data_IF_616310454017
#
_entry.id   IF_616310454017
#
_cell.length_a   1.000
_cell.length_b   1.000
_cell.length_c   1.000
_cell.angle_alpha   90.00
_cell.angle_beta   90.00
_cell.angle_gamma   90.00
#
_symmetry.space_group_name_H-M   'P 1'
#
loop_
_entity.id
_entity.type
_entity.pdbx_description
1 polymer ?
#
# COMPACT_ATOMS: atom_id res chain seq x y z
N UNK A 1 -6.24 -7.57 -7.33
CA UNK A 1 -4.53 -8.00 -7.17
C UNK A 1 -4.70 -9.40 -6.99
N UNK A 2 -3.80 -9.91 -6.94
CA UNK A 2 -3.37 -11.31 -6.32
C UNK A 2 -2.54 -11.18 -4.89
N UNK A 3 -2.64 -11.98 -3.92
CA UNK A 3 -1.64 -12.27 -2.72
C UNK A 3 -0.53 -11.71 -2.89
N UNK A 4 -0.15 -11.39 -2.16
CA UNK A 4 1.94 -11.68 -2.48
C UNK A 4 2.42 -11.77 -1.04
N UNK A 5 1.81 -12.28 -0.09
CA UNK A 5 2.04 -12.34 1.65
C UNK A 5 1.82 -11.06 2.13
N UNK A 6 2.83 -10.99 3.18
CA UNK A 6 3.20 -9.91 4.00
C UNK A 6 4.53 -9.47 4.36
N UNK A 7 4.31 -8.19 4.43
CA UNK A 7 6.27 -7.43 4.84
C UNK A 7 5.59 -6.75 6.32
N UNK A 8 5.93 -8.00 7.42
CA UNK A 8 5.77 -7.02 8.74
C UNK A 8 4.34 -7.25 8.91
N UNK A 9 3.50 -5.94 9.73
CA UNK A 9 2.20 -6.03 9.45
C UNK A 9 1.22 -5.75 8.24
N UNK A 10 2.60 -5.27 7.15
CA UNK A 10 1.73 -4.84 5.28
C UNK A 10 1.01 -6.06 4.73
N UNK A 11 -0.17 -6.71 4.45
CA UNK A 11 -0.81 -6.85 3.57
C UNK A 11 0.07 -6.92 2.20
N UNK A 12 0.63 -7.52 1.42
CA UNK A 12 0.68 -6.92 0.07
C UNK A 12 -0.53 -7.74 -1.08
N UNK A 13 -0.45 -6.95 -2.00
CA UNK A 13 -0.80 -7.53 -3.45
C UNK A 13 -0.56 -7.29 -4.52
N UNK A 14 -0.72 -7.69 -5.62
CA UNK A 14 0.40 -7.90 -6.97
C UNK A 14 -0.98 -8.38 -7.72
N UNK A 15 -0.94 -7.04 -9.11
CA UNK A 15 -0.96 -7.05 -10.68
C UNK A 15 0.60 -7.65 -10.96
N UNK A 16 0.51 -8.80 -11.64
CA UNK A 16 1.48 -9.35 -12.16
C UNK A 16 1.68 -8.62 -13.58
N UNK A 17 3.03 -8.32 -14.31
CA UNK A 17 3.15 -7.59 -15.62
C UNK A 17 2.82 -8.12 -16.59
N UNK A 18 2.44 -8.32 -17.57
CA UNK A 18 1.84 -8.53 -18.67
C UNK A 18 1.64 -7.97 -20.03
N UNK A 19 2.82 -8.99 -21.06
CA UNK A 19 3.08 -8.01 -21.92
C UNK A 19 3.96 -6.78 -21.91
N UNK A 20 2.91 -5.75 -22.68
CA UNK A 20 3.14 -4.32 -21.99
C UNK A 20 2.64 -3.77 -20.67
N UNK A 21 1.74 -4.38 -20.15
CA UNK A 21 0.90 -3.99 -18.71
C UNK A 21 2.40 -3.87 -18.04
N UNK A 22 2.46 -2.90 -17.17
CA UNK A 22 3.17 -2.86 -15.82
C UNK A 22 2.41 -3.37 -14.77
N UNK A 23 3.83 -3.74 -13.59
CA UNK A 23 3.39 -4.19 -12.60
C UNK A 23 2.69 -3.39 -11.43
N UNK A 24 1.78 -3.63 -10.56
CA UNK A 24 1.06 -2.59 -9.98
C UNK A 24 1.20 -3.69 -8.57
N UNK A 25 2.04 -2.56 -7.25
CA UNK A 25 1.79 -3.14 -5.94
C UNK A 25 0.83 -2.65 -5.08
N UNK A 26 0.03 -3.16 -4.31
CA UNK A 26 -0.90 -2.60 -3.84
C UNK A 26 -0.27 -3.15 -1.83
N UNK A 27 -0.11 -2.31 -1.43
CA UNK A 27 0.18 -2.78 0.19
C UNK A 27 -1.27 -2.03 1.35
N UNK A 28 -1.17 -2.76 2.42
CA UNK A 28 -2.07 -2.45 3.04
C UNK A 28 -2.60 -2.66 5.22
N UNK A 29 -2.08 -1.61 5.54
CA UNK A 29 -1.43 -1.68 7.06
C UNK A 29 -2.73 -1.03 7.37
N UNK A 30 -2.78 -1.39 9.02
CA UNK A 30 -3.78 -0.57 10.11
C UNK A 30 -2.30 0.05 10.99
N UNK A 31 -3.10 1.47 11.15
CA UNK A 31 -2.18 2.21 12.01
C UNK A 31 -3.27 2.25 13.96
N UNK A 32 -3.91 1.73 13.62
CA UNK A 32 -5.07 1.43 15.22
C UNK A 32 -6.32 2.70 15.25
N UNK A 33 -6.70 2.01 16.54
CA UNK A 33 -7.82 2.84 16.74
C UNK A 33 -7.90 4.55 17.58
N UNK A 34 -8.27 5.32 17.40
CA UNK A 34 -7.69 6.72 18.20
C UNK A 34 -6.20 7.08 18.43
N UNK A 35 -5.05 6.44 18.00
CA UNK A 35 -3.91 6.82 18.32
C UNK A 35 -3.79 7.98 17.05
N UNK A 36 -4.53 7.91 16.06
CA UNK A 36 -3.50 9.12 15.17
C UNK A 36 -5.00 9.71 14.72
N UNK A 37 -4.62 10.92 14.08
CA UNK A 37 -6.04 11.27 12.61
C UNK A 37 -5.42 10.87 11.57
N UNK A 38 -6.65 11.16 10.59
CA UNK A 38 -6.38 11.01 9.19
C UNK A 38 -5.21 12.23 8.80
N UNK A 39 -5.51 13.55 9.11
CA UNK A 39 -4.93 14.62 8.91
C UNK A 39 -3.20 14.56 9.18
N UNK A 40 -2.86 14.05 10.67
CA UNK A 40 -1.60 13.81 11.10
C UNK A 40 -0.88 12.74 10.16
N UNK A 41 -1.58 11.52 9.57
CA UNK A 41 -0.94 10.67 8.49
C UNK A 41 -0.86 11.07 6.98
N UNK A 42 -1.80 11.93 6.65
CA UNK A 42 -1.43 12.06 5.83
C UNK A 42 -0.30 13.75 5.47
N UNK A 43 -1.01 14.36 6.64
CA UNK A 43 0.80 15.47 6.70
C UNK A 43 2.29 14.58 6.68
N UNK A 44 2.60 13.43 7.39
CA UNK A 44 3.82 12.79 7.38
C UNK A 44 3.89 11.79 6.02
N UNK A 45 2.70 11.99 5.20
CA UNK A 45 2.85 11.17 4.04
C UNK A 45 3.83 11.94 2.82
N UNK A 46 2.88 13.05 2.81
CA UNK A 46 3.40 14.34 2.02
C UNK A 46 4.47 15.21 2.05
N UNK A 47 4.75 14.91 3.30
CA UNK A 47 6.42 15.26 3.59
C UNK A 47 7.50 14.65 3.37
N UNK A 48 7.45 15.40 2.03
CA UNK A 48 8.91 14.33 1.21
C UNK A 48 10.47 14.66 2.29
N UNK A 49 10.46 15.67 3.06
CA UNK A 49 11.87 15.29 4.22
C UNK A 49 11.80 14.68 5.15
N UNK A 50 10.13 14.09 5.62
CA UNK A 50 9.92 12.98 6.58
C UNK A 50 9.62 11.64 5.38
N UNK A 51 9.85 11.84 4.42
CA UNK A 51 10.15 10.38 4.01
C UNK A 51 11.54 9.65 3.78
N UNK A 52 12.65 10.40 4.19
CA UNK A 52 13.75 10.04 4.63
C UNK A 52 14.01 9.23 6.02
N UNK A 53 12.90 9.26 6.74
CA UNK A 53 12.44 8.41 8.18
C UNK A 53 11.85 7.02 8.05
N UNK A 54 10.82 6.45 6.86
CA UNK A 54 10.61 5.67 6.74
C UNK A 54 10.52 4.99 5.36
N UNK A 55 10.98 5.84 4.36
CA UNK A 55 11.30 4.71 3.17
C UNK A 55 12.86 4.22 2.78
N UNK A 56 13.28 2.94 3.16
CA UNK A 56 14.69 2.76 3.43
C UNK A 56 15.12 2.63 1.70
N UNK A 57 14.34 2.75 0.48
CA UNK A 57 14.68 2.95 -0.48
C UNK A 57 14.89 4.51 -0.95
N UNK A 58 14.41 5.25 -0.20
CA UNK A 58 14.39 6.98 -0.58
C UNK A 58 16.00 7.52 -0.28
N UNK A 59 16.29 8.24 -1.27
CA UNK A 59 17.84 8.65 -1.15
C UNK A 59 17.32 9.98 -0.42
N UNK A 60 16.99 10.56 -1.04
CA UNK A 60 16.38 12.29 -0.70
C UNK A 60 15.65 13.04 -1.62
N UNK A 61 15.17 13.98 -1.39
CA UNK A 61 14.15 14.75 -2.26
C UNK A 61 13.40 16.03 -1.61
N UNK A 62 12.57 16.74 -2.00
CA UNK A 62 12.45 18.21 -2.03
C UNK A 62 11.13 18.63 -2.22
N UNK A 63 10.19 19.23 -1.32
CA UNK A 63 8.77 19.96 -2.10
C UNK A 63 9.66 21.28 -3.37
N UNK A 64 9.27 21.01 -3.89
CA UNK A 64 9.52 22.28 -5.22
C UNK A 64 8.59 23.54 -5.47
N UNK A 65 7.18 23.28 -5.21
CA UNK A 65 6.35 23.58 -5.04
C UNK A 65 4.71 23.48 -4.99
N UNK A 66 4.47 24.21 -4.07
CA UNK A 66 2.61 24.23 -4.18
C UNK A 66 1.76 24.74 -5.25
N UNK A 67 1.57 23.86 -6.29
CA UNK A 67 0.59 24.11 -7.47
C UNK A 67 -0.48 25.14 -7.01
N UNK A 68 -1.38 24.59 -6.07
CA UNK A 68 -2.43 24.77 -5.63
C UNK A 68 -3.03 24.49 -4.66
N UNK A 69 -3.74 25.29 -3.85
CA UNK A 69 -4.78 25.10 -2.44
C UNK A 69 -5.67 25.19 -2.39
N UNK A 70 -6.86 25.00 -1.92
CA UNK A 70 -7.93 24.87 -1.62
C UNK A 70 -8.14 24.55 -0.23
N UNK A 71 -8.08 25.97 0.61
CA UNK A 71 -8.16 25.43 1.71
C UNK A 71 -9.92 24.98 2.46
N UNK A 72 -10.86 24.78 1.60
CA UNK A 72 -12.52 25.00 1.94
C UNK A 72 -12.36 23.31 1.77
N UNK A 73 -11.61 22.58 0.30
CA UNK A 73 -11.52 21.27 0.53
C UNK A 73 -10.76 20.58 0.59
N UNK A 74 -10.19 20.99 1.39
CA UNK A 74 -8.27 20.34 1.66
C UNK A 74 -7.73 19.51 0.74
N UNK A 75 -8.00 20.55 -0.99
CA UNK A 75 -7.51 19.94 -1.80
C UNK A 75 -6.11 20.61 -2.23
N UNK A 76 -4.92 19.65 -2.55
CA UNK A 76 -3.81 20.10 -2.79
C UNK A 76 -3.24 19.65 -4.09
N UNK A 77 -2.34 20.54 -4.57
CA UNK A 77 -1.55 20.11 -5.98
C UNK A 77 -0.34 20.82 -5.59
N UNK A 78 0.51 19.00 -5.60
CA UNK A 78 2.07 19.55 -4.90
C UNK A 78 2.81 18.83 -6.14
N UNK A 79 4.10 19.76 -6.65
CA UNK A 79 5.19 19.11 -7.47
C UNK A 79 6.35 18.69 -6.24
N UNK A 80 7.15 17.61 -6.81
CA UNK A 80 7.96 17.25 -5.75
C UNK A 80 9.01 16.62 -6.49
N UNK A 81 10.23 16.44 -6.36
CA UNK A 81 11.62 15.87 -6.60
C UNK A 81 11.75 14.33 -5.56
N UNK A 82 11.70 13.37 -6.20
CA UNK A 82 12.25 12.22 -5.17
C UNK A 82 13.42 11.64 -6.17
N UNK A 83 14.00 11.00 -5.08
CA UNK A 83 15.69 10.51 -5.83
C UNK A 83 15.43 8.85 -4.59
N UNK A 84 15.92 7.90 -5.75
CA UNK A 84 15.88 6.29 -4.70
C UNK A 84 16.96 5.58 -4.84
N UNK A 85 17.12 5.41 -3.63
CA UNK A 85 19.11 4.64 -3.58
C UNK A 85 19.02 3.55 -4.64
N UNK A 86 20.31 3.59 -5.11
CA UNK A 86 20.70 2.10 -6.48
C UNK A 86 20.37 0.94 -5.48
N UNK A 87 19.94 0.32 -6.59
CA UNK A 87 19.97 -1.19 -5.94
C UNK A 87 20.88 -2.10 -6.86
N UNK A 88 21.24 -3.20 -6.38
CA UNK A 88 22.55 -4.15 -6.82
C UNK A 88 22.75 -4.17 -8.58
N UNK A 89 23.85 -3.86 -8.97
CA UNK A 89 24.32 -3.71 -10.22
C UNK A 89 23.63 -2.34 -10.50
N UNK A 90 22.57 -1.39 -10.21
CA UNK A 90 21.72 -1.03 -11.02
C UNK A 90 21.66 0.69 -10.06
N UNK A 91 21.66 2.12 -11.31
CA UNK A 91 21.72 3.27 -10.73
C UNK A 91 20.58 3.81 -9.98
N UNK A 92 20.98 4.59 -9.25
CA UNK A 92 19.67 5.46 -8.39
C UNK A 92 18.60 5.98 -9.48
N UNK A 93 17.59 5.88 -8.82
CA UNK A 93 16.08 6.47 -9.75
C UNK A 93 15.72 7.45 -9.01
N UNK A 94 15.70 8.54 -10.02
CA UNK A 94 14.69 9.49 -10.01
C UNK A 94 13.78 9.99 -10.71
N UNK A 95 12.45 10.59 -9.75
CA UNK A 95 11.66 11.25 -10.68
C UNK A 95 10.98 12.82 -10.12
N UNK A 96 10.45 13.41 -11.33
CA UNK A 96 9.77 14.79 -10.98
C UNK A 96 8.18 13.98 -10.81
N UNK A 97 7.30 14.49 -9.77
CA UNK A 97 5.98 13.80 -9.71
C UNK A 97 5.33 15.15 -9.21
N UNK A 98 4.00 15.10 -10.13
CA UNK A 98 2.62 16.01 -8.93
C UNK A 98 1.68 15.10 -8.37
N UNK A 99 1.43 16.02 -7.55
CA UNK A 99 0.64 15.13 -6.19
C UNK A 99 -0.67 15.66 -6.02
N UNK A 100 -1.70 14.79 -6.51
CA UNK A 100 -2.86 15.36 -5.83
C UNK A 100 -3.60 15.29 -4.57
N UNK A 101 -3.62 15.41 -3.71
CA UNK A 101 -4.26 15.54 -2.06
C UNK A 101 -5.42 16.11 -1.82
N UNK A 102 -6.26 14.85 -1.74
CA UNK A 102 -7.90 15.38 -1.80
C UNK A 102 -8.26 14.90 -0.28
N UNK A 103 -9.52 15.18 0.75
CA UNK A 103 -10.22 14.79 1.33
C UNK A 103 -11.16 14.55 0.70
N UNK A 104 -11.62 13.00 0.95
CA UNK A 104 -13.22 12.29 0.27
C UNK A 104 -14.24 12.09 1.21
N UNK A 105 -14.98 13.42 1.62
CA UNK A 105 -15.80 12.72 2.86
C UNK A 105 -15.06 12.95 4.38
N UNK A 106 -15.36 12.81 5.14
CA UNK A 106 -15.06 13.11 6.60
C UNK A 106 -14.08 11.34 7.18
N UNK A 107 -13.81 10.74 6.71
CA UNK A 107 -13.45 9.53 6.95
C UNK A 107 -12.66 8.73 5.73
N UNK A 108 -12.00 9.55 4.68
CA UNK A 108 -11.31 9.26 3.94
C UNK A 108 -10.44 10.60 2.93
N UNK A 109 -9.11 10.14 3.00
CA UNK A 109 -8.40 10.77 2.28
C UNK A 109 -7.47 10.40 1.25
N UNK A 110 -7.55 10.68 -0.13
CA UNK A 110 -6.71 9.95 -1.13
C UNK A 110 -5.36 10.92 -1.74
N UNK A 111 -4.54 10.50 -1.47
CA UNK A 111 -3.21 11.07 -2.15
C UNK A 111 -2.98 10.13 -3.49
N UNK A 112 -3.09 10.80 -4.83
CA UNK A 112 -2.40 10.04 -6.20
C UNK A 112 -1.33 11.22 -6.98
N UNK A 113 -0.40 10.64 -7.00
CA UNK A 113 0.65 10.83 -7.73
C UNK A 113 1.34 10.46 -9.16
N UNK A 114 1.47 11.16 -9.74
CA UNK A 114 2.10 10.56 -11.14
C UNK A 114 3.43 11.43 -11.77
N UNK A 115 4.05 10.79 -12.40
CA UNK A 115 5.24 11.55 -12.95
C UNK A 115 5.00 12.49 -13.97
N UNK A 116 5.74 13.66 -14.04
CA UNK A 116 5.78 14.72 -14.46
C UNK A 116 6.81 15.19 -15.94
N UNK A 117 6.72 15.75 -16.57
CA UNK A 117 7.49 16.83 -17.30
C UNK A 117 7.23 18.09 -16.67
N UNK A 118 8.25 18.64 -16.47
CA UNK A 118 8.50 20.24 -15.60
C UNK A 118 9.72 21.08 -16.64
N UNK A 119 9.47 21.94 -16.54
CA UNK A 119 10.40 22.97 -17.82
C UNK A 119 11.99 23.12 -16.09
N UNK A 120 13.05 22.57 -16.45
CA UNK A 120 14.00 22.65 -14.62
C UNK A 120 14.22 21.71 -14.71
N UNK A 121 13.72 21.01 -15.06
CA UNK A 121 13.92 19.09 -14.84
C UNK A 121 14.34 18.22 -15.71
N UNK A 122 14.70 18.94 -17.03
CA UNK A 122 14.71 18.00 -18.21
C UNK A 122 15.75 16.68 -18.00
N UNK A 123 16.22 15.63 -18.94
CA UNK A 123 17.12 14.46 -18.91
C UNK A 123 18.69 14.90 -18.47
N UNK A 124 18.49 16.24 -18.93
CA UNK A 124 20.18 16.92 -18.69
C UNK A 124 20.11 17.54 -16.92
N UNK A 125 18.84 17.53 -16.50
CA UNK A 125 18.59 17.55 -14.94
C UNK A 125 18.74 16.36 -13.61
N UNK A 126 18.95 15.09 -14.43
CA UNK A 126 18.94 14.07 -13.45
C UNK A 126 20.04 13.84 -12.84
N UNK A 127 20.15 13.39 -11.85
CA UNK A 127 21.20 13.41 -10.54
C UNK A 127 22.48 12.72 -10.99
N UNK A 128 23.82 12.79 -11.43
CA UNK A 128 24.68 12.27 -11.33
C UNK A 128 24.54 10.72 -11.31
N UNK A 129 24.90 9.88 -11.90
CA UNK A 129 24.61 8.24 -11.50
C UNK A 129 23.11 7.90 -10.98
N UNK A 130 22.02 8.72 -11.18
CA UNK A 130 20.93 8.43 -11.50
C UNK A 130 20.54 8.20 -12.34
N UNK A 131 19.48 7.27 -12.80
CA UNK A 131 18.30 7.62 -13.48
C UNK A 131 16.71 7.80 -13.86
N UNK A 132 16.30 8.52 -14.66
CA UNK A 132 14.83 9.16 -14.47
C UNK A 132 14.02 7.86 -14.55
N UNK A 133 13.36 7.60 -13.67
CA UNK A 133 11.86 6.44 -13.70
C UNK A 133 10.65 7.41 -14.13
N UNK A 134 9.89 6.72 -13.96
CA UNK A 134 8.42 7.51 -14.29
C UNK A 134 7.59 6.45 -13.51
N UNK A 135 6.44 7.36 -12.53
CA UNK A 135 5.28 6.90 -12.12
C UNK A 135 4.59 7.14 -12.70
N UNK A 136 3.83 5.54 -13.05
CA UNK A 136 2.85 5.92 -14.05
C UNK A 136 1.12 5.96 -13.32
N UNK A 137 1.67 5.41 -12.27
CA UNK A 137 0.12 5.42 -11.37
C UNK A 137 1.04 5.38 -9.92
N UNK A 138 0.93 6.14 -8.81
CA UNK A 138 1.17 6.21 -7.42
C UNK A 138 0.14 6.52 -6.45
N UNK A 139 -0.13 6.43 -5.45
CA UNK A 139 -0.55 7.12 -4.72
C UNK A 139 -0.99 6.33 -2.88
N UNK A 140 -1.75 6.82 -2.05
CA UNK A 140 -2.16 6.27 -0.52
C UNK A 140 -3.59 6.84 -0.56
N UNK A 141 -4.75 6.03 0.04
CA UNK A 141 -5.80 5.89 0.26
C UNK A 141 -5.63 5.77 2.12
N UNK A 142 -5.93 6.98 2.60
CA UNK A 142 -6.11 6.86 4.18
C UNK A 142 -7.28 6.38 4.50
N UNK A 143 -7.83 5.48 4.98
CA UNK A 143 -9.64 5.89 5.49
C UNK A 143 -9.54 5.43 7.30
N UNK A 144 -10.60 5.71 7.49
CA UNK A 144 -11.31 5.18 8.85
C UNK A 144 -12.13 4.45 8.50
N UNK A 145 -12.19 3.25 8.90
CA UNK A 145 -13.06 2.15 8.98
C UNK A 145 -14.45 2.51 9.73
N UNK A 146 -15.85 3.36 9.78
CA UNK A 146 -16.40 3.51 10.49
C UNK A 146 -17.27 3.21 11.73
N UNK A 147 -17.11 1.48 11.69
CA UNK A 147 -17.62 0.89 12.24
C UNK A 147 -16.85 0.63 13.54
N UNK A 148 -15.21 0.90 13.75
CA UNK A 148 -14.31 0.29 14.21
C UNK A 148 -13.20 1.30 14.81
N UNK A 149 -13.24 2.83 14.18
CA UNK A 149 -12.44 3.65 13.88
C UNK A 149 -11.55 3.21 13.39
N UNK A 150 -11.20 1.86 13.30
CA UNK A 150 -9.30 2.25 13.05
C UNK A 150 -8.69 2.65 11.45
N UNK A 151 -7.90 3.57 11.33
CA UNK A 151 -7.31 3.66 10.41
C UNK A 151 -6.51 2.52 9.64
N UNK A 152 -6.87 3.11 8.56
CA UNK A 152 -6.16 2.21 7.50
C UNK A 152 -5.31 2.86 6.42
N UNK A 153 -4.10 2.27 6.01
CA UNK A 153 -3.21 2.98 5.05
C UNK A 153 -3.45 1.91 3.96
N UNK A 154 -3.80 2.63 2.70
CA UNK A 154 -3.02 1.68 1.24
C UNK A 154 -2.86 2.13 0.35
N UNK A 155 -1.39 2.09 0.43
CA UNK A 155 -0.23 2.56 -0.84
C UNK A 155 -0.83 1.97 -2.57
N UNK A 156 -0.82 2.02 -3.14
CA UNK A 156 -0.68 1.47 -4.53
C UNK A 156 0.85 2.22 -5.69
N UNK A 157 1.05 1.65 -6.27
CA UNK A 157 2.81 1.77 -6.76
C UNK A 157 2.91 0.99 -8.64
N UNK A 158 2.75 1.89 -9.32
CA UNK A 158 2.87 1.26 -10.53
C UNK A 158 4.19 2.18 -11.25
N UNK A 159 5.37 1.65 -11.60
CA UNK A 159 6.23 2.37 -12.16
C UNK A 159 7.20 2.21 -13.50
N UNK A 160 7.39 2.23 -13.93
CA UNK A 160 8.05 2.01 -15.49
C UNK A 160 9.81 2.92 -14.36
N UNK A 161 10.76 2.02 -14.35
CA UNK A 161 12.13 1.95 -13.67
C UNK A 161 13.13 2.72 -14.55
N UNK A 162 12.80 2.42 -15.69
CA UNK A 162 13.65 3.01 -16.37
C UNK A 162 15.15 2.63 -16.98
N UNK A 163 15.05 1.85 -17.92
CA UNK A 163 16.46 1.25 -18.74
C UNK A 163 16.86 -0.48 -18.65
N UNK A 164 17.53 -0.59 -19.01
CA UNK A 164 16.99 -2.72 -19.08
C UNK A 164 17.74 -2.75 -17.63
N UNK A 165 16.93 -3.66 -17.08
CA UNK A 165 17.09 -4.39 -15.74
C UNK A 165 16.31 -5.70 -15.64
N UNK A 166 16.89 -6.54 -15.58
CA UNK A 166 16.57 -7.64 -14.78
C UNK A 166 15.34 -7.54 -14.02
N UNK A 167 14.44 -8.08 -14.38
CA UNK A 167 12.74 -8.25 -14.22
C UNK A 167 12.83 -8.84 -12.15
N UNK A 168 13.78 -9.58 -12.29
CA UNK A 168 13.31 -9.67 -10.79
C UNK A 168 13.98 -8.61 -9.70
N UNK A 169 14.60 -7.52 -10.58
CA UNK A 169 15.61 -6.67 -9.53
C UNK A 169 14.34 -5.77 -9.30
N UNK A 170 13.72 -5.33 -10.49
CA UNK A 170 12.40 -4.83 -10.56
C UNK A 170 11.14 -5.22 -9.53
N UNK A 171 10.80 -6.18 -9.44
CA UNK A 171 9.91 -6.84 -8.80
C UNK A 171 10.22 -7.00 -7.21
N UNK A 172 11.24 -7.40 -7.04
CA UNK A 172 12.10 -7.14 -5.39
C UNK A 172 12.01 -5.45 -5.26
N UNK A 173 12.34 -4.68 -5.76
CA UNK A 173 12.05 -3.24 -5.75
C UNK A 173 10.81 -2.53 -5.55
N UNK A 174 9.90 -2.78 -6.43
CA UNK A 174 8.38 -2.42 -6.20
C UNK A 174 7.60 -3.08 -4.96
N UNK A 175 8.18 -4.53 -4.94
CA UNK A 175 6.96 -5.39 -3.71
C UNK A 175 8.05 -4.70 -2.20
N UNK A 176 9.09 -4.24 -2.75
CA UNK A 176 9.47 -3.59 -0.83
C UNK A 176 8.75 -2.11 -0.77
N UNK A 177 8.73 -1.51 -1.47
CA UNK A 177 8.12 -0.22 -1.11
C UNK A 177 6.89 0.36 -0.06
N UNK A 178 5.88 -0.44 -0.56
CA UNK A 178 4.82 -0.77 0.22
C UNK A 178 5.47 -1.43 1.98
N UNK A 179 6.14 -1.75 2.01
CA UNK A 179 6.74 -2.30 3.60
C UNK A 179 7.40 -0.92 4.42
N UNK A 180 7.73 -0.02 3.55
CA UNK A 180 7.54 1.44 4.10
C UNK A 180 6.64 1.64 5.01
N UNK A 181 5.21 1.96 5.10
CA UNK A 181 4.23 1.65 5.95
C UNK A 181 4.17 1.30 7.12
N UNK A 182 5.05 0.19 7.50
CA UNK A 182 5.27 -0.01 8.97
C UNK A 182 6.13 0.77 9.61
N UNK A 183 7.12 1.01 8.78
CA UNK A 183 8.20 1.93 9.62
C UNK A 183 7.69 3.43 9.82
N UNK A 184 6.61 3.73 8.53
CA UNK A 184 5.58 4.97 8.68
C UNK A 184 4.78 5.12 9.95
N UNK A 185 4.33 4.06 10.35
CA UNK A 185 3.39 4.10 11.27
C UNK A 185 4.42 3.86 12.57
N UNK A 186 5.72 3.55 12.76
CA UNK A 186 6.24 3.54 13.61
C UNK A 186 7.00 5.11 14.16
N UNK A 187 7.63 5.55 12.87
CA UNK A 187 8.00 6.78 12.57
C UNK A 187 7.07 8.27 13.37
N UNK A 188 5.53 8.14 12.65
CA UNK A 188 4.69 8.45 13.11
C UNK A 188 4.55 8.67 14.73
N UNK A 189 4.01 7.09 15.29
CA UNK A 189 3.67 7.38 16.54
C UNK A 189 5.45 7.67 17.69
N UNK A 190 6.85 7.84 16.93
CA UNK A 190 7.50 8.68 17.74
C UNK A 190 7.90 10.02 17.67
N UNK A 191 7.58 10.41 16.70
CA UNK A 191 6.93 11.99 15.99
C UNK A 191 5.64 12.31 17.22
N UNK A 192 4.89 11.78 17.44
CA UNK A 192 3.74 12.03 17.94
C UNK A 192 4.10 11.92 19.71
N UNK A 193 5.12 11.24 20.30
CA UNK A 193 5.53 10.87 21.09
C UNK A 193 6.57 11.84 22.16
N UNK A 194 6.89 12.31 21.10
CA UNK A 194 7.96 13.74 21.02
C UNK A 194 9.12 12.80 21.31
N UNK A 195 10.43 13.34 21.05
CA UNK A 195 11.49 13.08 21.40
C UNK A 195 12.22 13.02 22.77
N UNK A 196 11.01 13.32 24.00
CA UNK A 196 11.17 13.01 25.37
C UNK A 196 11.72 11.75 25.75
N UNK A 197 13.04 11.44 25.22
CA UNK A 197 13.93 10.37 25.62
C UNK A 197 14.75 11.35 26.66
N UNK A 198 14.09 11.51 27.44
CA UNK A 198 14.80 11.66 28.61
C UNK A 198 15.68 10.68 29.21
N UNK A 199 17.17 10.24 29.00
CA UNK A 199 18.11 9.89 29.37
C UNK A 199 17.99 9.49 30.78
N UNK A 200 17.10 8.80 31.61
CA UNK A 200 17.09 8.79 32.79
C UNK A 200 18.19 7.83 33.66
N UNK A 201 19.62 8.10 33.21
CA UNK A 201 20.27 7.41 33.49
C UNK A 201 21.37 8.41 34.06
N UNK A 202 21.71 9.72 34.09
CA UNK A 202 22.30 10.26 35.06
C UNK A 202 21.71 11.09 36.07
N UNK A 203 20.55 11.30 36.73
CA UNK A 203 20.21 11.55 37.68
C UNK A 203 19.88 10.78 38.92
N UNK A 204 20.50 9.81 39.28
CA UNK A 204 20.00 8.83 40.27
C UNK A 204 21.74 9.10 41.12
N UNK A 205 21.52 10.62 41.54
CA UNK A 205 22.51 10.39 42.60
C UNK A 205 21.95 11.70 43.13
N UNK A 206 21.80 12.16 44.38
CA UNK A 206 21.48 13.80 44.77
C UNK A 206 19.88 14.14 44.66
N UNK A 207 19.08 13.55 45.06
CA UNK A 207 18.29 14.12 46.19
C UNK A 207 17.33 13.19 46.66
N UNK A 208 16.61 12.74 47.38
CA UNK A 208 15.79 11.99 47.87
C UNK A 208 14.25 12.62 47.39
N UNK A 209 12.91 11.27 47.35
CA UNK A 209 11.45 11.79 47.42
C UNK A 209 11.09 12.32 46.20
N UNK A 210 10.31 11.54 45.63
CA UNK A 210 9.28 12.66 44.46
C UNK A 210 8.21 11.41 44.83
N UNK A 211 6.81 12.86 44.92
CA UNK A 211 5.81 12.20 44.81
C UNK A 211 5.04 12.44 43.65
N UNK A 212 3.95 11.21 42.86
CA UNK A 212 3.45 11.96 41.44
C UNK A 212 2.07 12.23 41.63
N UNK A 213 1.42 12.93 41.50
CA UNK A 213 0.14 13.70 41.06
C UNK A 213 -0.68 13.65 40.17
N UNK A 214 -0.93 12.98 39.22
CA UNK A 214 -1.62 13.05 38.25
C UNK A 214 -3.35 12.72 37.51
N UNK A 215 -3.64 14.24 36.69
CA UNK A 215 -4.90 14.47 36.40
C UNK A 215 -4.56 15.18 35.04
N UNK A 216 -5.28 15.75 34.41
CA UNK A 216 -6.56 15.65 34.04
C UNK A 216 -7.01 15.11 32.95
N UNK A 217 -8.98 14.86 32.82
CA UNK A 217 -9.81 14.67 31.67
C UNK A 217 -9.81 15.42 30.60
N UNK A 218 -10.02 15.46 29.48
CA UNK A 218 -11.31 16.05 28.71
C UNK A 218 -12.18 14.85 27.99
N UNK A 219 -13.24 14.82 27.46
CA UNK A 219 -14.37 14.41 26.75
C UNK A 219 -15.03 15.54 25.67
N UNK A 220 -14.98 15.79 24.88
CA UNK A 220 -16.20 16.60 23.72
C UNK A 220 -16.95 15.30 23.11
N UNK A 221 -18.03 15.17 23.02
CA UNK A 221 -18.97 14.83 21.92
C UNK A 221 -19.88 15.55 20.86
N UNK A 222 -19.79 15.25 19.65
CA UNK A 222 -20.85 15.85 18.97
C UNK A 222 -21.16 15.03 17.51
N UNK A 223 -22.40 14.79 17.33
CA UNK A 223 -23.15 14.09 16.12
C UNK A 223 -23.09 15.20 15.03
N UNK A 224 -22.67 15.02 13.95
CA UNK A 224 -22.93 15.52 12.61
C UNK A 224 -24.05 14.65 11.69
N UNK A 225 -25.03 15.29 11.33
CA UNK A 225 -26.06 14.65 9.94
C UNK A 225 -25.64 14.75 9.00
N UNK A 226 -25.26 13.56 8.15
CA UNK A 226 -25.05 13.48 6.21
C UNK A 226 -25.45 14.11 5.82
N UNK A 227 -25.22 14.92 4.94
CA UNK A 227 -25.49 15.31 3.86
C UNK A 227 -25.85 15.13 2.28
N UNK A 228 -26.58 14.78 1.88
CA UNK A 228 -26.90 13.88 0.56
C UNK A 228 -25.68 14.08 -0.77
N UNK A 229 -25.01 15.48 -1.11
CA UNK A 229 -24.38 16.04 -1.76
C UNK A 229 -23.02 15.08 -2.19
N UNK A 230 -23.01 14.14 -1.58
CA UNK A 230 -21.93 13.01 -2.00
C UNK A 230 -21.23 12.59 -3.31
N UNK A 231 -22.66 12.48 -4.05
CA UNK A 231 -22.66 11.70 -5.81
C UNK A 231 -21.92 13.00 -7.04
N UNK A 232 -22.23 14.62 -6.72
CA UNK A 232 -22.28 14.99 -7.33
C UNK A 232 -20.05 15.25 -8.00
N UNK A 233 -19.44 15.24 -6.57
CA UNK A 233 -18.38 15.12 -6.35
C UNK A 233 -17.09 13.93 -7.58
N UNK A 234 -18.48 12.85 -7.39
CA UNK A 234 -18.09 11.57 -8.04
C UNK A 234 -18.13 11.24 -9.18
N UNK A 235 -18.65 12.55 -10.60
CA UNK A 235 -19.20 12.23 -11.80
C UNK A 235 -18.34 12.47 -12.76
N UNK A 236 -17.17 10.92 -13.00
CA UNK A 236 -16.35 10.34 -14.22
C UNK A 236 -17.25 10.34 -15.27
N UNK A 237 -17.81 11.19 -16.00
CA UNK A 237 -18.71 10.86 -17.07
C UNK A 237 -18.14 10.61 -18.17
N UNK A 238 -18.26 9.44 -18.16
CA UNK A 238 -18.02 8.55 -19.83
C UNK A 238 -18.41 9.00 -20.83
N UNK A 239 -18.38 9.47 -21.41
CA UNK A 239 -19.22 9.81 -22.62
C UNK A 239 -19.35 8.95 -24.14
N UNK A 240 -20.79 8.65 -25.00
CA UNK A 240 -20.95 7.34 -25.78
C UNK A 240 -19.95 7.39 -26.62
N UNK A 241 -18.52 8.00 -26.72
CA UNK A 241 -17.67 7.52 -27.79
C UNK A 241 -16.38 7.54 -26.52
N UNK A 242 -16.45 7.13 -25.62
CA UNK A 242 -15.24 6.67 -24.68
C UNK A 242 -14.55 7.36 -24.31
N UNK A 243 -14.41 8.75 -24.30
CA UNK A 243 -13.86 9.89 -23.49
C UNK A 243 -14.25 9.66 -22.04
N UNK A 244 -13.02 9.94 -21.23
CA UNK A 244 -13.28 10.73 -19.77
C UNK A 244 -13.70 12.10 -19.51
N UNK A 245 -14.82 12.58 -19.74
CA UNK A 245 -15.08 13.88 -18.95
C UNK A 245 -14.78 13.92 -17.57
N UNK A 246 -14.42 15.15 -16.99
CA UNK A 246 -14.43 15.47 -15.63
C UNK A 246 -15.39 16.46 -15.44
N UNK A 247 -15.92 16.29 -14.19
CA UNK A 247 -17.35 16.91 -13.74
C UNK A 247 -16.91 18.34 -13.86
N UNK A 248 -17.99 19.03 -14.00
CA UNK A 248 -18.16 20.43 -13.70
C UNK A 248 -17.34 21.13 -12.87
N UNK A 249 -17.06 20.72 -11.58
CA UNK A 249 -16.50 21.21 -10.35
C UNK A 249 -14.91 21.46 -10.66
N UNK A 250 -14.53 20.45 -11.52
CA UNK A 250 -13.02 20.79 -12.37
C UNK A 250 -12.95 21.97 -13.21
N UNK A 251 -13.97 22.36 -13.55
CA UNK A 251 -14.23 23.45 -15.16
C UNK A 251 -13.86 24.82 -14.14
N UNK A 252 -14.52 24.93 -13.23
CA UNK A 252 -14.74 26.16 -12.57
C UNK A 252 -13.56 26.62 -11.39
N UNK A 253 -12.68 25.56 -11.12
CA UNK A 253 -11.24 25.83 -10.80
C UNK A 253 -10.44 26.01 -11.76
N UNK A 254 -10.50 25.38 -12.73
CA UNK A 254 -9.41 25.41 -13.83
C UNK A 254 -9.06 26.76 -14.53
N UNK A 255 -9.97 27.54 -14.38
CA UNK A 255 -10.44 28.76 -15.29
C UNK A 255 -9.03 29.94 -14.31
N UNK A 256 -8.39 29.22 -13.32
CA UNK A 256 -7.26 30.01 -12.78
C UNK A 256 -6.00 29.67 -12.89
N UNK A 257 -6.14 28.49 -13.29
CA UNK A 257 -4.76 27.84 -13.83
C UNK A 257 -3.98 28.20 -15.18
N UNK A 258 -2.55 28.21 -14.87
CA UNK A 258 -1.63 28.09 -16.32
C UNK A 258 -1.73 26.74 -17.01
N UNK A 259 -1.96 27.42 -18.83
CA UNK A 259 -1.95 25.80 -19.55
C UNK A 259 -1.29 24.33 -18.48
N UNK A 260 0.29 24.70 -18.13
CA UNK A 260 1.11 23.60 -17.36
C UNK A 260 0.19 23.20 -15.86
N UNK A 261 -0.13 23.97 -14.98
CA UNK A 261 -0.33 23.65 -14.18
C UNK A 261 -2.16 22.95 -13.97
N UNK A 262 -2.49 23.21 -15.55
CA UNK A 262 -3.48 22.51 -15.94
C UNK A 262 -4.01 21.29 -15.95
N UNK A 263 -2.43 21.09 -16.68
CA UNK A 263 -1.97 19.78 -17.48
C UNK A 263 -1.58 18.53 -16.81
N UNK A 264 -0.99 19.30 -15.53
CA UNK A 264 -0.47 18.49 -14.22
C UNK A 264 -1.74 18.24 -13.69
N UNK A 265 -2.62 19.40 -13.33
CA UNK A 265 -3.82 18.88 -12.56
C UNK A 265 -4.43 18.06 -13.37
N UNK A 266 -4.87 17.40 -14.41
CA UNK A 266 -5.76 16.35 -14.98
C UNK A 266 -4.72 15.55 -15.00
N UNK A 267 -3.75 15.62 -15.10
CA UNK A 267 -2.68 13.80 -15.49
C UNK A 267 -3.08 13.51 -13.55
N UNK A 268 -2.82 13.80 -12.86
CA UNK A 268 -2.91 13.96 -11.43
C UNK A 268 -4.59 13.63 -11.28
N UNK A 269 -5.27 14.15 -11.59
CA UNK A 269 -6.88 13.37 -11.45
C UNK A 269 -7.01 12.43 -12.12
N UNK A 270 -6.12 12.31 -12.94
CA UNK A 270 -6.32 10.88 -14.07
C UNK A 270 -5.97 9.02 -13.22
N UNK A 271 -4.97 10.08 -12.42
CA UNK A 271 -3.94 8.96 -11.60
C UNK A 271 -5.09 8.77 -10.45
N UNK A 272 -5.82 9.35 -9.98
CA UNK A 272 -6.29 9.30 -9.02
C UNK A 272 -7.77 8.69 -9.41
N UNK A 273 -8.29 9.00 -10.10
CA UNK A 273 -9.23 7.98 -11.14
C UNK A 273 -9.21 6.46 -11.23
N UNK A 274 -7.72 6.42 -11.69
CA UNK A 274 -7.59 4.91 -11.52
C UNK A 274 -7.37 4.46 -10.59
N UNK A 275 -6.82 5.02 -9.81
CA UNK A 275 -6.98 4.50 -8.01
C UNK A 275 -7.83 4.12 -7.40
N UNK A 276 -8.95 5.18 -7.67
CA UNK A 276 -10.24 5.00 -6.97
C UNK A 276 -10.69 3.53 -7.84
N UNK A 277 -11.04 3.48 -9.00
CA UNK A 277 -11.17 2.54 -9.83
C UNK A 277 -10.88 1.35 -9.62
N UNK A 278 -9.71 1.00 -8.77
CA UNK A 278 -9.05 -0.26 -7.77
C UNK A 278 -9.68 -0.40 -6.65
N UNK A 279 -10.67 0.35 -6.58
CA UNK A 279 -11.75 0.46 -4.94
C UNK A 279 -12.73 0.05 -5.50
N UNK A 280 -13.46 0.28 -6.52
CA UNK A 280 -15.04 -0.08 -6.85
C UNK A 280 -14.80 -1.45 -7.21
N UNK A 281 -16.33 -2.27 -6.81
CA UNK A 281 -15.99 -3.57 -7.33
C UNK A 281 -16.27 -4.11 -8.58
N UNK A 282 -15.76 -2.88 -9.79
CA UNK A 282 -15.93 -3.05 -11.12
C UNK A 282 -14.29 -3.38 -11.31
N UNK A 283 -13.23 -2.16 -10.90
CA UNK A 283 -12.19 -2.46 -10.95
C UNK A 283 -11.52 -3.69 -10.43
N UNK A 284 -12.12 -3.80 -9.15
CA UNK A 284 -12.08 -5.18 -8.33
C UNK A 284 -12.25 -6.76 -9.06
N UNK A 285 -13.10 -6.57 -9.96
CA UNK A 285 -13.40 -7.50 -10.74
C UNK A 285 -12.49 -7.77 -11.95
N UNK A 286 -12.13 -7.12 -12.88
CA UNK A 286 -11.38 -6.88 -13.59
C UNK A 286 -9.64 -7.76 -13.70
N UNK A 287 -9.63 -8.11 -12.16
CA UNK A 287 -9.05 -9.17 -11.26
C UNK A 287 -9.72 -10.50 -11.30
N UNK A 288 -8.80 -11.07 -12.09
CA UNK A 288 -9.23 -12.95 -11.73
C UNK A 288 -8.97 -13.23 -10.63
N UNK A 289 -9.72 -13.26 -9.59
CA UNK A 289 -9.76 -13.79 -8.70
C UNK A 289 -9.14 -15.48 -8.83
N UNK A 290 -8.24 -15.70 -8.59
CA UNK A 290 -7.31 -17.30 -8.52
C UNK A 290 -8.42 -17.95 -7.52
N UNK A 291 -9.53 -17.34 -6.92
CA UNK A 291 -10.38 -17.87 -5.83
C UNK A 291 -9.27 -17.75 -4.59
N UNK A 292 -9.76 -17.97 -3.54
CA UNK A 292 -9.91 -17.39 -2.05
C UNK A 292 -10.04 -18.75 -0.66
N UNK A 293 -9.54 -17.72 0.14
CA UNK A 293 -9.66 -18.92 1.27
C UNK A 293 -10.62 -18.97 2.65
N UNK A 294 -11.82 -19.59 2.75
CA UNK A 294 -12.41 -19.71 3.74
C UNK A 294 -13.90 -18.86 3.48
N UNK A 295 -15.22 -18.91 3.48
CA UNK A 295 -16.37 -18.25 2.50
C UNK A 295 -15.51 -17.67 1.28
N UNK A 296 -14.83 -18.14 0.59
CA UNK A 296 -14.05 -17.70 -0.26
C UNK A 296 -13.07 -19.01 -0.28
N UNK A 297 -12.82 -19.45 -1.98
CA UNK A 297 -12.99 -20.79 -2.72
C UNK A 297 -11.65 -20.79 -4.17
N UNK A 298 -10.50 -21.45 -3.18
CA UNK A 298 -9.20 -21.15 -4.50
C UNK A 298 -9.30 -22.71 -4.54
N UNK A 299 -9.24 -22.64 -6.43
CA UNK A 299 -8.56 -23.46 -7.16
C UNK A 299 -7.07 -23.41 -7.49
N UNK A 300 -6.27 -24.07 -7.58
CA UNK A 300 -5.09 -24.74 -8.00
C UNK A 300 -4.62 -26.00 -8.38
N UNK A 301 -5.02 -26.04 -10.00
CA UNK A 301 -4.64 -27.77 -10.33
C UNK A 301 -2.81 -27.96 -9.73
N UNK A 302 -2.63 -29.24 -9.00
CA UNK A 302 -1.87 -29.84 -8.13
C UNK A 302 -0.99 -30.45 -9.51
N UNK A 303 0.35 -30.59 -9.89
CA UNK A 303 0.95 -31.40 -10.70
C UNK A 303 0.33 -32.67 -10.16
N UNK A 304 0.37 -34.08 -11.28
CA UNK A 304 -0.44 -34.93 -11.20
C UNK A 304 0.83 -35.92 -9.83
N UNK A 305 0.42 -35.46 -8.43
CA UNK A 305 0.43 -36.29 -7.38
C UNK A 305 -0.37 -36.95 -6.97
N UNK A 306 0.13 -38.61 -7.14
CA UNK A 306 -0.95 -39.58 -6.63
C UNK A 306 -1.22 -39.47 -5.60
N UNK A 307 -2.60 -39.73 -5.22
CA UNK A 307 -3.22 -39.92 -3.92
C UNK A 307 -3.02 -41.14 -3.31
N UNK A 308 -1.94 -41.81 -3.11
CA UNK A 308 -1.84 -42.88 -2.48
C UNK A 308 -2.59 -43.90 -1.67
N UNK A 309 -3.37 -42.82 -0.76
CA UNK A 309 -4.50 -43.53 0.07
C UNK A 309 -5.39 -42.50 0.45
N UNK A 310 -6.55 -42.60 0.31
CA UNK A 310 -7.79 -41.82 0.59
C UNK A 310 -8.35 -42.25 1.89
N UNK A 311 -8.57 -42.12 2.87
CA UNK A 311 -9.53 -42.37 4.26
C UNK A 311 -8.68 -43.77 5.15
N UNK A 312 -7.75 -43.33 5.30
CA UNK A 312 -6.83 -44.29 6.17
C UNK A 312 -7.84 -44.09 7.95
N UNK A 313 -8.23 -43.47 8.32
CA UNK A 313 -9.30 -42.85 9.08
C UNK A 313 -10.19 -42.18 8.52
N UNK A 314 -11.73 -42.32 8.87
CA UNK A 314 -12.53 -41.60 7.90
C UNK A 314 -13.75 -41.63 8.65
N UNK A 315 -13.55 -40.68 9.93
CA UNK A 315 -14.64 -40.44 11.29
C UNK A 315 -15.11 -39.16 11.00
N UNK A 316 -16.43 -39.27 11.67
CA UNK A 316 -17.12 -37.75 12.14
C UNK A 316 -16.20 -37.16 12.46
N UNK A 317 -15.44 -36.14 12.11
CA UNK A 317 -14.68 -35.35 12.77
C UNK A 317 -13.64 -35.33 12.66
N UNK A 318 -12.93 -36.36 11.97
CA UNK A 318 -11.44 -36.82 11.78
C UNK A 318 -10.96 -37.42 10.65
N UNK A 319 -9.70 -37.32 9.90
CA UNK A 319 -9.95 -38.18 8.84
C UNK A 319 -8.30 -37.62 8.76
N UNK A 320 -7.71 -38.87 8.21
CA UNK A 320 -6.23 -39.74 7.96
C UNK A 320 -6.18 -39.98 5.98
N UNK A 321 -5.43 -38.78 5.40
CA UNK A 321 -5.31 -39.57 4.26
C UNK A 321 -3.81 -39.95 4.05
N UNK A 322 -3.31 -40.29 2.84
CA UNK A 322 -1.86 -40.82 2.93
C UNK A 322 -1.74 -39.64 1.18
N UNK A 323 -0.72 -38.98 0.87
CA UNK A 323 -0.61 -37.94 -0.44
C UNK A 323 0.75 -38.31 -1.07
N UNK A 324 1.30 -38.45 -2.16
CA UNK A 324 2.41 -37.96 -2.26
C UNK A 324 2.50 -36.64 -3.14
N UNK A 325 4.21 -36.23 -2.15
CA UNK A 325 4.38 -34.40 -2.25
C UNK A 325 5.70 -34.44 -3.48
N UNK A 326 5.63 -33.96 -4.33
CA UNK A 326 6.53 -33.68 -5.17
C UNK A 326 7.63 -32.18 -5.19
N UNK A 327 8.11 -32.61 -4.38
CA UNK A 327 9.38 -30.94 -3.85
C UNK A 327 10.01 -30.46 -5.02
N UNK A 328 9.78 -29.35 -5.49
CA UNK A 328 10.78 -28.89 -6.79
C UNK A 328 11.15 -27.50 -6.04
N UNK A 329 12.90 -27.69 -5.28
CA UNK A 329 13.56 -27.17 -4.23
C UNK A 329 13.50 -25.66 -5.27
N UNK A 330 13.61 -24.79 -4.47
CA UNK A 330 14.02 -23.47 -4.61
C UNK A 330 16.02 -24.05 -3.75
N UNK A 331 16.38 -23.34 -4.91
CA UNK A 331 18.01 -23.74 -4.61
C UNK A 331 18.80 -25.14 -4.71
N UNK A 332 19.55 -25.65 -5.85
CA UNK A 332 20.46 -26.12 -6.05
C UNK A 332 20.74 -27.50 -5.85
N UNK A 333 19.68 -28.30 -5.05
CA UNK A 333 19.10 -30.22 -5.36
C UNK A 333 18.27 -30.22 -5.85
N UNK A 334 18.33 -31.85 -6.34
CA UNK A 334 17.25 -31.91 -7.32
C UNK A 334 16.19 -32.56 -6.02
N UNK A 335 14.73 -32.44 -6.92
CA UNK A 335 13.44 -32.81 -6.58
C UNK A 335 13.77 -33.65 -5.53
N UNK A 336 12.93 -33.98 -4.34
CA UNK A 336 12.84 -34.71 -3.28
C UNK A 336 11.64 -35.35 -3.31
N UNK A 337 10.96 -36.37 -3.43
CA UNK A 337 9.88 -36.79 -3.37
C UNK A 337 9.61 -37.75 -1.90
N UNK A 338 8.80 -37.15 -1.21
CA UNK A 338 7.86 -37.57 -0.17
C UNK A 338 6.79 -37.74 -0.10
N UNK A 339 6.28 -38.76 0.60
CA UNK A 339 4.88 -39.15 0.94
C UNK A 339 4.53 -38.53 2.28
N UNK A 340 2.96 -37.78 2.82
CA UNK A 340 3.04 -37.19 3.48
C UNK A 340 1.70 -37.80 3.78
N UNK A 341 1.27 -37.89 5.58
CA UNK A 341 0.40 -38.17 6.45
C UNK A 341 -0.42 -36.53 6.48
N UNK A 342 -1.97 -36.75 6.32
CA UNK A 342 -2.42 -35.64 6.28
C UNK A 342 -3.62 -36.17 7.56
N UNK A 343 -3.22 -35.25 8.60
CA UNK A 343 -4.32 -35.35 9.60
C UNK A 343 -5.39 -34.51 9.73
N UNK A 344 -6.86 -34.52 10.02
CA UNK A 344 -7.64 -33.21 9.83
C UNK A 344 -8.78 -33.77 10.96
N UNK A 345 -9.05 -32.82 12.04
CA UNK A 345 -9.32 -33.44 13.08
C UNK A 345 -10.42 -31.71 13.47
N UNK A 346 -11.29 -32.07 14.02
CA UNK A 346 -12.44 -31.43 14.61
C UNK A 346 -12.42 -30.59 16.03
N UNK A 347 -11.86 -29.84 15.90
CA UNK A 347 -11.17 -29.49 17.56
C UNK A 347 -12.92 -29.14 18.31
N UNK A 348 -13.62 -28.36 17.29
CA UNK A 348 -14.83 -27.67 17.85
C UNK A 348 -15.57 -27.58 16.48
N UNK A 349 -16.71 -27.19 16.89
CA UNK A 349 -18.27 -27.41 15.91
C UNK A 349 -17.65 -26.52 14.63
N UNK A 350 -17.11 -25.28 14.77
CA UNK A 350 -16.27 -24.23 14.10
C UNK A 350 -14.55 -24.67 13.71
N UNK A 351 -14.31 -25.52 13.77
CA UNK A 351 -12.48 -25.54 14.49
C UNK A 351 -12.40 -26.79 13.83
N UNK A 352 -11.40 -26.86 12.47
CA UNK A 352 -10.55 -28.22 12.06
C UNK A 352 -8.82 -27.36 12.11
N UNK A 353 -8.47 -28.57 12.53
CA UNK A 353 -6.81 -28.58 12.79
C UNK A 353 -6.43 -29.64 11.69
N UNK A 354 -5.85 -28.99 10.66
CA UNK A 354 -4.52 -29.54 9.83
C UNK A 354 -3.40 -29.70 10.46
N UNK A 355 -2.81 -31.14 10.28
CA UNK A 355 -1.60 -31.01 10.51
C UNK A 355 -1.24 -32.53 9.78
N UNK A 356 0.06 -32.19 9.22
CA UNK A 356 0.99 -33.20 8.11
C UNK A 356 2.29 -33.45 8.82
N UNK A 357 2.72 -34.72 8.45
CA UNK A 357 4.16 -35.04 8.94
C UNK A 357 4.40 -35.97 7.88
N UNK A 358 5.82 -35.89 7.08
CA UNK A 358 6.56 -36.88 5.97
C UNK A 358 6.60 -38.18 6.91
N UNK A 359 6.04 -38.52 5.79
CA UNK A 359 6.51 -40.66 6.90
C UNK A 359 7.31 -41.64 5.74
N UNK A 360 8.36 -42.13 6.51
CA UNK A 360 8.75 -42.71 5.11
C UNK A 360 7.87 -44.18 5.40
N UNK A 361 7.40 -44.59 4.11
CA UNK A 361 6.60 -45.91 4.14
C UNK A 361 7.96 -47.09 3.48
N UNK A 362 7.82 -48.27 4.13
CA UNK A 362 9.03 -49.48 3.66
C UNK A 362 8.09 -49.53 2.36
#
# INVERSE_FOLDING_TARGET
FKDAGKSGKVKLAIIPAKGETMQVVKGMASFGVGELTLEEVVDFLTDVEKKGKYDSQFAQGHKKRALYEDPSTKRRLDLDYAAYKAQWGVSGRDCVLTSVVEKIGDDMWVMSSRSCEYPGYGEGEVLPGYVRCQIVNAGNVVERDPDTGEIFVTMYSQMSIGGNIPTWIVNKAQTRAPGALQDMYNGLKKEKAGDEWYCVKCWLQLTGTMVFRMFDQRKVAGSILVDDDFMDCLSVVTSSNGETEVAALARQVSGQFDEMTQTLFVAARSAQAEILQYLTSEGASEFTSLGNAGAVEITARPPPGEILRKGLIDEPGRRLDLQYATFKGMLTLAGRDCVCAILRERVRENLWVVSWKSVDIP
#
